data_IF_721459976753
#
_entry.id   IF_721459976753
#
_cell.length_a   1.000
_cell.length_b   1.000
_cell.length_c   1.000
_cell.angle_alpha   90.00
_cell.angle_beta   90.00
_cell.angle_gamma   90.00
#
_symmetry.space_group_name_H-M   'P 1'
#
loop_
_entity.id
_entity.type
_entity.pdbx_description
1 polymer ?
#
# COMPACT_ATOMS: atom_id res chain seq x y z
N UNK A 1 18.57 9.70 -7.98
CA UNK A 1 16.74 8.90 -7.78
C UNK A 1 16.44 9.51 -9.10
N UNK A 2 16.65 8.96 -10.18
CA UNK A 2 16.16 9.07 -11.51
C UNK A 2 14.58 8.74 -11.67
N UNK A 3 14.00 7.43 -10.97
CA UNK A 3 12.76 7.09 -11.04
C UNK A 3 12.00 8.21 -10.20
N UNK A 4 12.00 8.90 -9.45
CA UNK A 4 11.75 9.77 -8.67
C UNK A 4 10.55 10.54 -9.81
N UNK A 5 11.40 11.55 -10.75
CA UNK A 5 10.71 12.47 -11.97
C UNK A 5 10.75 11.89 -12.81
N UNK A 6 11.33 10.30 -13.21
CA UNK A 6 10.59 9.63 -14.97
C UNK A 6 9.25 9.10 -14.85
N UNK A 7 8.78 9.32 -15.85
CA UNK A 7 7.61 8.37 -16.01
C UNK A 7 8.16 7.03 -16.16
N UNK A 8 6.99 5.96 -15.55
CA UNK A 8 7.55 4.39 -15.14
C UNK A 8 7.85 3.70 -15.95
N UNK A 9 6.70 4.36 -17.44
CA UNK A 9 7.36 3.19 -18.62
C UNK A 9 8.43 4.08 -19.29
N UNK A 10 8.46 5.28 -18.89
CA UNK A 10 9.61 5.83 -19.80
C UNK A 10 10.92 5.15 -19.07
N UNK A 11 10.86 5.12 -17.64
CA UNK A 11 12.21 4.27 -17.20
C UNK A 11 12.00 3.10 -16.93
N UNK A 12 10.78 1.99 -17.25
CA UNK A 12 11.01 0.70 -17.55
C UNK A 12 11.50 0.40 -19.09
N UNK A 13 11.09 1.40 -20.24
CA UNK A 13 11.55 1.33 -21.02
C UNK A 13 13.69 1.54 -21.22
N UNK A 14 13.33 2.42 -20.57
CA UNK A 14 15.14 2.99 -20.75
C UNK A 14 15.93 1.48 -19.64
N UNK A 15 16.02 1.65 -18.72
CA UNK A 15 16.07 0.38 -17.49
C UNK A 15 15.42 -1.31 -17.17
N UNK A 16 14.83 -1.41 -18.68
CA UNK A 16 14.31 -2.90 -18.20
C UNK A 16 14.76 -3.96 -17.41
N UNK A 17 16.38 -3.88 -17.36
CA UNK A 17 16.68 -4.97 -16.18
C UNK A 17 17.33 -4.41 -14.54
N UNK A 18 16.42 -3.00 -14.42
CA UNK A 18 16.35 -2.82 -13.00
C UNK A 18 15.48 -3.29 -11.85
N UNK A 19 16.07 -3.15 -10.96
CA UNK A 19 15.63 -3.37 -9.31
C UNK A 19 13.48 -3.23 -9.65
N UNK A 20 13.40 -1.51 -9.95
CA UNK A 20 11.99 -1.45 -10.45
C UNK A 20 11.46 -2.17 -11.08
N UNK A 21 12.03 -2.28 -12.18
CA UNK A 21 11.45 -3.04 -13.17
C UNK A 21 11.15 -4.65 -13.03
N UNK A 22 11.83 -5.63 -12.32
CA UNK A 22 12.16 -6.50 -11.73
C UNK A 22 10.61 -6.46 -10.50
N UNK A 23 10.68 -5.77 -9.65
CA UNK A 23 9.74 -5.71 -8.19
C UNK A 23 7.67 -5.06 -9.70
N UNK A 24 8.07 -4.35 -9.95
CA UNK A 24 6.98 -4.01 -10.77
C UNK A 24 6.57 -5.48 -11.59
N UNK A 25 7.23 -5.94 -12.33
CA UNK A 25 6.64 -7.51 -13.03
C UNK A 25 6.06 -8.36 -12.10
N UNK A 26 6.91 -8.65 -11.03
CA UNK A 26 6.87 -9.59 -9.63
C UNK A 26 5.45 -9.39 -8.71
N UNK A 27 5.60 -7.78 -8.83
CA UNK A 27 3.95 -7.14 -8.24
C UNK A 27 2.41 -7.50 -9.31
N UNK A 28 2.69 -7.29 -10.21
CA UNK A 28 1.84 -7.29 -11.49
C UNK A 28 1.13 -8.36 -11.34
N UNK A 29 2.37 -9.55 -11.67
CA UNK A 29 2.03 -11.03 -11.54
C UNK A 29 1.26 -11.74 -10.15
N UNK A 30 1.73 -11.01 -9.15
CA UNK A 30 0.83 -11.49 -8.20
C UNK A 30 -0.43 -10.99 -7.75
N UNK A 31 -0.43 -9.73 -7.98
CA UNK A 31 -1.57 -8.97 -7.89
C UNK A 31 -2.81 -9.02 -8.47
N UNK A 32 -2.66 -8.57 -9.74
CA UNK A 32 -3.37 -9.11 -11.16
C UNK A 32 -3.63 -10.28 -11.56
N UNK A 33 -4.60 -11.21 -11.26
CA UNK A 33 -4.83 -12.89 -11.27
C UNK A 33 -5.17 -12.57 -13.06
N UNK A 34 -4.72 -13.56 -13.29
CA UNK A 34 -5.34 -14.52 -14.94
C UNK A 34 -6.47 -13.52 -15.01
N UNK A 35 -7.38 -14.72 -14.62
CA UNK A 35 -8.90 -14.20 -14.26
C UNK A 35 -9.47 -13.27 -14.54
N UNK A 36 -8.31 -12.13 -13.82
CA UNK A 36 -9.05 -10.43 -13.91
C UNK A 36 -8.49 -9.80 -15.20
N UNK A 37 -7.53 -10.09 -15.66
CA UNK A 37 -6.93 -9.98 -17.16
C UNK A 37 -8.09 -10.75 -18.45
N UNK A 38 -8.73 -11.49 -17.92
CA UNK A 38 -9.30 -12.12 -19.27
C UNK A 38 -11.10 -11.48 -19.09
N UNK A 39 -11.37 -11.37 -17.92
CA UNK A 39 -12.65 -10.22 -17.81
C UNK A 39 -12.28 -9.22 -18.60
N UNK A 40 -10.63 -7.88 -18.18
CA UNK A 40 -10.69 -7.01 -18.60
C UNK A 40 -10.56 -6.80 -19.97
N UNK A 41 -9.32 -7.37 -20.45
CA UNK A 41 -9.10 -7.16 -22.00
C UNK A 41 -9.65 -8.58 -23.14
N UNK A 42 -10.29 -9.68 -22.33
CA UNK A 42 -10.29 -11.34 -23.28
C UNK A 42 -9.82 -11.48 -23.66
N UNK A 43 -8.23 -11.65 -23.16
CA UNK A 43 -7.17 -12.78 -23.19
C UNK A 43 -6.07 -12.48 -22.05
N UNK A 44 -5.32 -13.38 -22.63
CA UNK A 44 -3.68 -13.05 -21.45
C UNK A 44 -2.40 -12.45 -22.44
N UNK A 45 -2.77 -11.92 -23.19
CA UNK A 45 -1.34 -11.01 -24.11
C UNK A 45 -0.94 -9.99 -23.35
N UNK A 46 -1.54 -8.97 -22.41
CA UNK A 46 -1.07 -8.57 -21.46
C UNK A 46 0.03 -9.14 -20.21
N UNK A 47 -0.30 -10.77 -19.37
CA UNK A 47 0.47 -11.06 -18.70
C UNK A 47 1.37 -11.41 -19.31
N UNK A 48 1.50 -12.56 -20.87
CA UNK A 48 2.48 -12.75 -21.75
C UNK A 48 3.42 -11.80 -21.89
N UNK A 49 3.62 -10.13 -22.32
CA UNK A 49 4.29 -8.90 -22.47
C UNK A 49 5.47 -8.77 -21.33
N UNK A 50 4.27 -9.07 -19.95
CA UNK A 50 5.01 -8.84 -18.63
C UNK A 50 5.83 -9.84 -18.12
N UNK A 51 5.16 -10.93 -18.61
CA UNK A 51 5.98 -12.36 -18.14
C UNK A 51 7.70 -12.06 -19.50
N UNK A 52 7.12 -12.04 -20.45
CA UNK A 52 8.48 -11.59 -21.32
C UNK A 52 9.54 -10.71 -20.61
N UNK A 53 9.15 -9.47 -20.25
CA UNK A 53 9.42 -8.59 -19.75
C UNK A 53 9.43 -7.04 -20.64
N UNK A 54 8.48 -7.37 -21.24
CA UNK A 54 7.88 -6.59 -22.15
C UNK A 54 6.87 -5.49 -21.27
N UNK A 55 6.36 -4.51 -21.97
CA UNK A 55 5.57 -3.19 -20.96
C UNK A 55 4.42 -3.91 -21.99
N UNK A 56 3.11 -3.69 -21.42
CA UNK A 56 1.58 -3.48 -22.16
C UNK A 56 1.36 -1.97 -22.15
N UNK A 57 1.47 -1.33 -23.60
CA UNK A 57 1.16 0.07 -23.59
C UNK A 57 -0.42 -0.29 -23.70
N UNK A 58 -1.31 -0.36 -22.57
CA UNK A 58 -2.12 -0.07 -22.29
C UNK A 58 -2.55 1.13 -21.08
N UNK A 59 -3.79 1.68 -20.92
CA UNK A 59 -4.08 2.91 -19.91
C UNK A 59 -4.08 2.36 -18.19
N UNK A 60 -4.53 0.42 -18.88
CA UNK A 60 -4.06 0.03 -17.03
C UNK A 60 -3.12 -0.34 -16.47
N UNK A 61 -2.22 -0.65 -17.48
CA UNK A 61 -0.55 -1.75 -17.00
C UNK A 61 0.38 0.62 -16.76
N UNK A 62 -0.39 1.40 -17.47
CA UNK A 62 0.37 2.73 -17.42
C UNK A 62 0.02 3.10 -16.07
N UNK A 63 -1.82 3.22 -15.19
CA UNK A 63 -1.67 3.19 -14.06
C UNK A 63 -1.16 2.22 -13.29
N UNK A 64 -1.49 0.68 -13.19
CA UNK A 64 -0.41 0.12 -12.42
C UNK A 64 1.17 0.63 -12.36
N UNK A 65 1.92 0.52 -13.23
CA UNK A 65 3.20 1.29 -12.85
C UNK A 65 3.31 2.46 -12.59
N UNK A 66 2.53 3.27 -12.03
CA UNK A 66 2.33 4.64 -11.31
C UNK A 66 2.08 4.34 -10.09
N UNK A 67 1.26 3.27 -9.44
CA UNK A 67 1.10 2.85 -8.23
C UNK A 67 2.56 2.43 -7.95
N UNK A 68 3.23 1.10 -8.91
CA UNK A 68 3.85 0.41 -8.61
C UNK A 68 5.41 1.12 -8.46
N UNK A 69 5.04 2.61 -8.96
CA UNK A 69 6.78 3.70 -8.84
C UNK A 69 6.66 3.88 -7.19
N UNK A 70 4.85 4.26 -7.15
CA UNK A 70 5.26 4.70 -5.57
C UNK A 70 5.22 3.89 -4.43
N UNK A 71 4.90 3.10 -4.69
CA UNK A 71 5.32 2.05 -3.60
C UNK A 71 6.90 1.84 -3.66
N UNK A 72 7.36 1.36 -4.45
CA UNK A 72 9.14 1.33 -5.00
C UNK A 72 9.90 2.18 -4.08
N UNK A 73 9.30 3.28 -4.20
CA UNK A 73 9.69 4.52 -3.63
C UNK A 73 9.94 5.29 -1.98
N UNK A 74 8.01 4.04 -1.48
CA UNK A 74 8.09 4.04 -0.41
C UNK A 74 9.08 2.76 0.23
N UNK A 75 9.67 2.04 -0.30
CA UNK A 75 9.65 1.45 0.08
C UNK A 75 11.39 1.98 -0.01
N UNK A 76 11.89 2.08 -0.49
CA UNK A 76 13.60 2.89 -0.67
C UNK A 76 13.32 4.04 0.51
N UNK A 77 12.39 4.56 0.54
CA UNK A 77 12.73 5.82 1.67
C UNK A 77 12.46 4.86 2.87
N UNK A 78 11.89 3.85 2.99
CA UNK A 78 11.43 3.07 4.57
C UNK A 78 12.97 2.94 4.87
N UNK A 79 13.42 1.92 3.96
CA UNK A 79 14.94 1.26 4.09
C UNK A 79 15.86 2.52 4.47
N UNK A 80 15.30 3.72 3.95
CA UNK A 80 17.30 4.60 4.12
C UNK A 80 17.21 5.05 5.70
N UNK A 81 15.94 4.78 6.39
CA UNK A 81 16.24 5.01 8.07
C UNK A 81 16.69 4.23 8.75
N UNK A 82 17.56 4.54 10.13
CA UNK A 82 18.30 3.71 10.73
C UNK A 82 17.69 3.97 12.25
N UNK A 83 17.19 3.34 12.86
CA UNK A 83 16.75 1.82 12.15
C UNK A 83 15.53 2.09 11.25
N UNK A 84 15.40 0.59 10.53
CA UNK A 84 14.19 0.77 9.62
C UNK A 84 13.18 1.12 9.82
N UNK A 85 12.35 1.75 9.41
CA UNK A 85 11.07 2.58 9.44
C UNK A 85 9.85 1.11 9.68
N UNK A 86 9.38 0.66 10.53
CA UNK A 86 8.49 -0.21 10.62
C UNK A 86 7.18 0.00 10.98
N UNK A 87 6.13 -0.85 10.29
CA UNK A 87 4.61 -0.96 10.31
C UNK A 87 4.30 -1.06 12.07
N UNK A 88 3.43 0.07 12.45
CA UNK A 88 2.54 0.00 13.37
C UNK A 88 1.53 -0.44 13.38
N UNK A 89 0.97 -1.65 14.06
CA UNK A 89 -0.54 -2.04 13.79
C UNK A 89 -0.94 -2.70 15.36
N UNK A 90 -2.11 -2.37 15.91
CA UNK A 90 -2.52 -2.86 16.70
C UNK A 90 -3.97 -3.90 16.32
N UNK A 91 -4.15 -4.76 17.32
CA UNK A 91 -4.77 -6.01 17.20
C UNK A 91 -6.34 -5.69 17.71
N UNK A 92 -7.51 -6.69 17.12
CA UNK A 92 -8.62 -6.00 17.57
C UNK A 92 -8.66 -6.74 19.27
N UNK A 93 -9.53 -5.21 19.97
CA UNK A 93 -9.39 -5.22 21.30
C UNK A 93 -8.18 -5.17 22.30
N UNK A 94 -7.70 -4.59 21.44
CA UNK A 94 -7.01 -3.45 22.24
C UNK A 94 -7.72 -2.16 22.51
N UNK A 95 -7.57 -1.49 23.62
CA UNK A 95 -7.66 -0.16 24.18
C UNK A 95 -7.56 1.05 23.15
N UNK A 96 -8.24 1.50 23.04
CA UNK A 96 -7.80 3.07 22.09
C UNK A 96 -6.39 3.89 22.34
N UNK A 97 -6.11 4.41 22.16
CA UNK A 97 -5.33 5.67 22.60
C UNK A 97 -5.02 6.40 21.59
N UNK A 98 -5.34 7.70 21.50
CA UNK A 98 -5.37 9.00 20.86
C UNK A 98 -3.94 9.24 20.32
N UNK A 99 -3.15 8.92 21.45
CA UNK A 99 -1.68 9.38 20.97
C UNK A 99 -1.44 8.27 19.50
N UNK A 100 -2.01 7.03 19.56
CA UNK A 100 -1.20 6.10 18.79
C UNK A 100 -2.08 5.54 17.74
N UNK A 101 -3.24 6.10 17.40
CA UNK A 101 -4.70 5.42 16.93
C UNK A 101 -5.29 6.67 16.95
N UNK A 102 -5.98 6.90 15.77
CA UNK A 102 -6.92 8.07 14.92
C UNK A 102 -8.02 7.20 14.40
N UNK A 103 -8.98 7.31 15.54
CA UNK A 103 -11.04 7.13 15.22
C UNK A 103 -11.11 7.39 13.64
N UNK A 104 -11.93 6.38 13.05
CA UNK A 104 -12.08 7.01 11.62
C UNK A 104 -14.24 7.22 12.11
N UNK A 105 -14.58 7.44 13.33
CA UNK A 105 -15.94 6.96 13.72
C UNK A 105 -15.90 7.91 15.11
N UNK A 106 -16.32 8.94 14.98
CA UNK A 106 -16.79 9.86 16.09
C UNK A 106 -17.89 9.48 17.13
N UNK A 107 -18.90 8.37 16.67
CA UNK A 107 -19.48 7.81 17.54
C UNK A 107 -19.46 6.57 18.09
N UNK A 108 -18.23 6.44 18.05
CA UNK A 108 -17.87 4.95 18.96
C UNK A 108 -17.05 5.13 20.03
N UNK A 109 -17.17 6.87 20.32
CA UNK A 109 -16.93 7.48 21.95
C UNK A 109 -18.23 7.25 22.76
N UNK A 110 -19.28 6.75 22.00
CA UNK A 110 -20.68 7.06 22.76
C UNK A 110 -20.71 5.26 22.86
N UNK A 111 -21.67 4.76 24.41
CA UNK A 111 -22.00 3.53 24.26
C UNK A 111 -23.36 3.36 23.80
N UNK A 112 -24.37 2.53 24.05
CA UNK A 112 -25.64 2.35 23.38
C UNK A 112 -26.70 3.12 24.00
N UNK A 113 -26.35 3.42 25.35
CA UNK A 113 -27.59 4.35 25.89
C UNK A 113 -26.97 5.75 25.49
N UNK A 114 -25.74 6.26 25.00
CA UNK A 114 -25.89 7.47 24.78
C UNK A 114 -24.66 8.20 25.56
N UNK A 115 -24.26 7.44 26.78
CA UNK A 115 -23.12 7.85 27.45
C UNK A 115 -21.74 7.51 26.61
N UNK A 116 -20.90 8.70 27.59
CA UNK A 116 -19.14 8.16 26.77
C UNK A 116 -18.60 7.35 27.12
N UNK A 117 -18.55 6.06 26.42
CA UNK A 117 -17.40 5.17 26.67
C UNK A 117 -16.22 5.59 27.09
N UNK A 118 -16.00 4.94 28.42
CA UNK A 118 -14.76 4.77 29.35
C UNK A 118 -13.44 3.86 28.54
N UNK A 119 -13.87 2.44 28.08
CA UNK A 119 -12.99 2.03 27.48
C UNK A 119 -13.22 1.44 26.06
N UNK A 120 -13.08 2.75 24.88
CA UNK A 120 -13.19 2.31 23.56
C UNK A 120 -12.63 1.26 23.42
N UNK A 121 -12.77 0.17 22.57
CA UNK A 121 -11.86 -1.03 21.77
C UNK A 121 -11.71 -1.16 20.31
N UNK A 122 -10.08 -1.16 19.98
CA UNK A 122 -10.46 -1.22 18.80
C UNK A 122 -11.11 -2.35 18.08
N UNK A 123 -12.02 -2.10 17.00
CA UNK A 123 -12.83 -3.12 16.74
C UNK A 123 -11.88 -3.78 14.87
N UNK A 124 -11.47 -2.98 14.74
CA UNK A 124 -9.88 -3.35 13.24
C UNK A 124 -9.38 -2.32 13.23
N UNK A 125 -7.91 -2.47 12.33
CA UNK A 125 -7.15 -1.02 11.21
C UNK A 125 -7.49 -1.56 10.32
N UNK A 126 -7.40 0.15 9.73
CA UNK A 126 -8.24 0.47 8.24
C UNK A 126 -6.78 1.37 7.84
N UNK A 127 -5.83 1.51 8.36
CA UNK A 127 -4.71 2.23 7.80
C UNK A 127 -3.96 2.05 8.71
N UNK A 128 -2.69 1.43 8.54
CA UNK A 128 -1.46 1.08 9.42
C UNK A 128 -1.04 2.38 9.77
N UNK A 129 -0.22 2.35 10.84
CA UNK A 129 0.81 3.40 11.32
C UNK A 129 2.08 3.07 10.68
N UNK A 130 3.20 3.81 11.36
CA UNK A 130 4.58 3.95 10.96
C UNK A 130 5.10 3.81 12.15
N UNK A 131 6.52 3.16 12.38
CA UNK A 131 7.15 3.57 13.38
C UNK A 131 8.83 3.76 13.29
N UNK A 132 8.98 5.62 13.62
CA UNK A 132 10.40 5.88 12.82
C UNK A 132 11.32 6.19 14.12
N UNK A 133 11.48 5.67 14.49
CA UNK A 133 13.14 5.35 15.83
C UNK A 133 11.59 5.90 16.62
N UNK A 134 11.71 6.97 17.44
CA UNK A 134 11.05 7.20 18.87
C UNK A 134 10.19 7.60 18.19
N UNK A 135 9.38 8.02 17.05
CA UNK A 135 8.31 8.69 16.29
C UNK A 135 7.15 7.73 16.43
N UNK A 136 5.99 7.84 16.14
CA UNK A 136 4.96 6.69 15.87
C UNK A 136 4.12 7.67 15.00
N UNK A 137 3.78 7.89 13.85
CA UNK A 137 2.68 7.87 12.75
C UNK A 137 1.64 6.87 13.48
N UNK A 138 0.31 7.56 13.64
CA UNK A 138 -0.84 6.71 14.31
C UNK A 138 -1.41 6.00 13.12
N UNK A 139 -1.83 4.66 12.93
CA UNK A 139 -2.48 3.76 12.39
C UNK A 139 -4.30 4.25 12.90
N UNK A 140 -5.41 4.49 11.38
CA UNK A 140 -6.40 4.66 11.83
C UNK A 140 -7.16 3.14 11.89
N UNK A 141 -8.37 3.46 12.93
CA UNK A 141 -9.17 2.29 13.45
C UNK A 141 -10.31 2.71 13.07
N UNK A 142 -11.22 1.69 13.22
CA UNK A 142 -12.46 1.73 13.79
C UNK A 142 -12.58 1.20 15.27
N UNK A 143 -13.55 1.93 16.29
CA UNK A 143 -13.73 1.01 17.48
C UNK A 143 -15.24 0.28 17.48
N UNK A 144 -15.15 -0.18 18.07
CA UNK A 144 -16.39 -1.43 19.00
C UNK A 144 -17.60 -0.68 19.32
#
# INVERSE_FOLDING_TARGET
MELKSAKPADYLAWKPKSLFATFCRKKYLRLVHPKMEASLFGNLDHRNLVNSGDLPETPFFTAFSEMAKRIWLLHCLALSFNPEVSIFQVSKGNRFSEVYMESLSDEAFLSSDGTPETDPQVAFVVVPGFRIGATIVQCQVYLQ
#
